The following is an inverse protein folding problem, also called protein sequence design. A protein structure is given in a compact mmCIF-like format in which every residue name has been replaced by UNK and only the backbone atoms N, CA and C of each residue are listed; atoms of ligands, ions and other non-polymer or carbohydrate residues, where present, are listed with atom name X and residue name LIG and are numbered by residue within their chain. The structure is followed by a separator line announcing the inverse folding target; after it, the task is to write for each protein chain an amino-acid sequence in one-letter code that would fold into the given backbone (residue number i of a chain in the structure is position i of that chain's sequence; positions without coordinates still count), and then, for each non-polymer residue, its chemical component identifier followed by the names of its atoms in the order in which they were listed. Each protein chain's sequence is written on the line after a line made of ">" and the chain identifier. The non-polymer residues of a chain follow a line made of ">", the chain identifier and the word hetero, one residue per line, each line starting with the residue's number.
data_IF_359717459045
#
_entry.id   IF_359717459045
#
_cell.length_a   1.000
_cell.length_b   1.000
_cell.length_c   1.000
_cell.angle_alpha   90.00
_cell.angle_beta   90.00
_cell.angle_gamma   90.00
#
_symmetry.space_group_name_H-M   'P 1'
#
loop_
_entity.id
_entity.type
_entity.pdbx_description
1 polymer ?
#
# COMPACT_ATOMS: atom_id res chain seq x y z
N UNK A 1 3.27 44.16 51.19
CA UNK A 1 4.84 44.23 50.17
C UNK A 1 5.86 43.03 49.89
N UNK A 2 5.13 42.30 49.71
CA UNK A 2 5.93 40.68 49.80
C UNK A 2 4.75 39.47 48.72
N UNK A 3 5.06 39.56 47.38
CA UNK A 3 4.64 38.66 46.34
C UNK A 3 5.32 39.13 44.91
N UNK A 4 6.47 39.83 44.70
CA UNK A 4 7.21 40.00 43.12
C UNK A 4 7.94 38.96 42.93
N UNK A 5 9.03 39.19 43.85
CA UNK A 5 10.41 38.28 43.77
C UNK A 5 9.68 36.72 43.31
N UNK A 6 8.84 35.84 43.70
CA UNK A 6 8.73 34.52 43.77
C UNK A 6 8.16 34.74 42.27
N UNK A 7 7.96 35.00 41.47
CA UNK A 7 6.68 35.10 40.47
C UNK A 7 7.76 35.03 39.28
N UNK A 8 8.88 35.87 39.43
CA UNK A 8 10.03 35.70 38.54
C UNK A 8 11.05 34.66 38.72
N UNK A 9 11.38 34.27 39.78
CA UNK A 9 11.79 33.07 40.01
C UNK A 9 11.45 31.35 39.11
N UNK A 10 9.81 31.39 39.47
CA UNK A 10 9.10 30.55 38.37
C UNK A 10 9.49 30.92 37.03
N UNK A 11 9.25 32.12 36.83
CA UNK A 11 8.63 32.53 35.49
C UNK A 11 10.89 32.13 34.58
N UNK A 12 11.96 32.35 35.49
CA UNK A 12 13.05 31.99 35.14
C UNK A 12 13.35 30.32 34.91
N UNK A 13 13.10 29.72 35.94
CA UNK A 13 12.75 28.00 35.90
C UNK A 13 12.15 27.74 34.81
N UNK A 14 10.48 28.14 34.40
CA UNK A 14 10.52 27.46 33.85
C UNK A 14 11.35 27.40 31.64
N UNK A 15 11.65 28.55 31.27
CA UNK A 15 12.24 28.90 30.49
C UNK A 15 13.83 28.20 30.44
N UNK A 16 14.46 28.03 31.67
CA UNK A 16 15.64 27.47 31.37
C UNK A 16 15.25 25.85 31.42
N UNK A 17 14.03 24.93 31.50
CA UNK A 17 13.69 23.50 31.35
C UNK A 17 13.30 23.69 30.29
N UNK A 18 12.87 24.60 29.40
CA UNK A 18 12.51 25.24 28.09
C UNK A 18 13.89 24.74 27.29
N UNK A 19 15.23 24.91 27.60
CA UNK A 19 16.34 25.11 27.15
C UNK A 19 17.18 24.16 27.41
N UNK A 20 17.12 23.25 28.02
CA UNK A 20 17.86 22.29 28.31
C UNK A 20 17.29 21.16 27.08
N UNK A 21 18.87 20.78 26.47
CA UNK A 21 18.46 19.93 24.98
C UNK A 21 17.99 18.61 25.42
N UNK A 22 16.26 18.44 25.33
CA UNK A 22 16.07 17.00 25.02
C UNK A 22 16.96 15.95 25.04
N UNK A 23 17.45 14.90 25.28
CA UNK A 23 18.81 13.93 24.79
C UNK A 23 17.49 13.61 23.43
N UNK A 24 18.27 13.92 22.92
CA UNK A 24 17.65 13.09 21.52
C UNK A 24 17.75 11.74 21.62
N UNK A 25 16.68 10.55 21.60
CA UNK A 25 17.21 9.42 21.30
C UNK A 25 18.02 9.41 20.60
N UNK A 26 19.39 8.96 20.87
CA UNK A 26 19.92 8.20 19.50
C UNK A 26 19.43 7.32 18.92
N UNK A 27 18.22 7.04 17.98
CA UNK A 27 17.83 5.97 17.92
C UNK A 27 18.74 5.24 17.22
N UNK A 28 19.48 4.36 17.42
CA UNK A 28 20.42 3.37 17.54
C UNK A 28 19.57 2.69 15.92
N UNK A 29 18.96 2.85 15.47
CA UNK A 29 18.62 2.53 14.16
C UNK A 29 19.50 1.84 13.11
N UNK A 30 20.74 2.59 13.72
CA UNK A 30 22.20 1.87 12.80
C UNK A 30 22.87 0.41 12.68
N UNK A 31 22.37 -0.41 13.44
CA UNK A 31 22.60 -1.45 13.82
C UNK A 31 21.50 -2.60 14.09
N UNK A 32 20.48 -2.89 14.64
CA UNK A 32 18.66 -3.38 14.23
C UNK A 32 19.02 -3.68 12.38
N UNK A 33 19.81 -4.56 11.63
CA UNK A 33 19.28 -4.82 10.34
C UNK A 33 17.91 -6.38 10.58
N UNK A 34 16.83 -5.66 10.59
CA UNK A 34 15.53 -6.31 10.93
C UNK A 34 16.10 -7.80 9.78
N UNK A 35 16.26 -8.93 10.53
CA UNK A 35 15.78 -9.74 9.96
C UNK A 35 14.85 -10.25 9.71
N UNK A 36 14.27 -10.48 8.17
CA UNK A 36 12.85 -10.86 7.84
C UNK A 36 13.01 -12.43 8.02
N UNK A 37 12.61 -12.79 9.00
CA UNK A 37 12.24 -14.10 9.14
C UNK A 37 10.73 -14.67 8.59
N UNK A 38 11.13 -15.65 7.75
CA UNK A 38 9.80 -16.32 7.05
C UNK A 38 8.59 -17.03 8.42
N UNK A 39 7.47 -16.57 8.50
CA UNK A 39 6.94 -17.47 9.66
C UNK A 39 6.31 -18.14 9.11
N UNK A 40 6.43 -19.64 7.76
CA UNK A 40 5.47 -20.41 7.07
C UNK A 40 4.23 -19.80 6.66
N UNK A 41 3.87 -18.42 6.24
CA UNK A 41 2.87 -18.03 6.01
C UNK A 41 2.51 -18.36 4.34
N UNK A 42 1.39 -18.72 3.84
CA UNK A 42 1.62 -19.17 2.20
C UNK A 42 2.24 -17.77 1.71
N UNK A 43 2.85 -18.33 0.13
CA UNK A 43 3.05 -16.88 -0.44
C UNK A 43 2.86 -17.35 -1.81
N UNK A 44 1.70 -16.33 -2.51
CA UNK A 44 1.23 -16.79 -3.92
C UNK A 44 2.61 -16.55 -4.74
N UNK A 45 2.38 -17.72 -5.76
CA UNK A 45 2.47 -17.77 -7.04
C UNK A 45 1.69 -18.62 -7.76
N UNK A 46 2.23 -18.16 -9.35
CA UNK A 46 1.76 -18.89 -10.79
C UNK A 46 0.59 -17.61 -10.91
N UNK A 47 -0.89 -18.10 -11.86
CA UNK A 47 -1.65 -17.58 -12.10
C UNK A 47 -2.55 -17.02 -11.34
N UNK A 48 -2.54 -15.62 -11.04
CA UNK A 48 -3.32 -14.81 -10.30
C UNK A 48 -4.56 -14.40 -10.98
N UNK A 49 -5.45 -14.59 -10.84
CA UNK A 49 -6.61 -14.67 -11.30
C UNK A 49 -7.94 -13.61 -10.63
N UNK A 50 -7.95 -12.12 -11.31
CA UNK A 50 -8.46 -11.65 -10.55
C UNK A 50 -9.67 -10.95 -11.02
N UNK A 51 -11.06 -10.64 -9.84
CA UNK A 51 -12.34 -10.54 -10.26
C UNK A 51 -12.17 -8.98 -9.52
N UNK A 52 -12.26 -8.25 -10.90
CA UNK A 52 -12.33 -6.73 -10.43
C UNK A 52 -13.57 -6.55 -9.99
N UNK A 53 -13.68 -5.51 -9.20
CA UNK A 53 -15.19 -5.16 -8.48
C UNK A 53 -14.68 -3.46 -8.53
N UNK A 54 -15.64 -2.62 -9.61
CA UNK A 54 -15.59 -1.15 -9.23
C UNK A 54 -16.55 -0.88 -8.56
N UNK A 55 -16.58 -0.05 -7.24
CA UNK A 55 -17.56 0.21 -5.92
C UNK A 55 -17.78 1.37 -6.47
N UNK A 56 -19.22 2.11 -6.41
CA UNK A 56 -19.41 3.52 -6.72
C UNK A 56 -19.17 3.75 -8.30
N UNK A 57 -19.02 5.25 -8.64
CA UNK A 57 -19.08 5.73 -9.75
C UNK A 57 -17.13 6.16 -10.30
N UNK A 58 -16.92 4.39 -10.48
CA UNK A 58 -15.41 4.81 -10.87
C UNK A 58 -14.79 5.05 -12.15
N UNK A 59 -14.50 6.04 -12.33
CA UNK A 59 -14.29 6.63 -14.11
C UNK A 59 -13.63 5.28 -14.91
N UNK A 60 -14.08 6.02 -16.11
CA UNK A 60 -13.69 5.49 -17.20
C UNK A 60 -11.95 5.38 -17.45
N UNK A 61 -11.68 6.61 -17.53
CA UNK A 61 -9.72 6.68 -17.36
C UNK A 61 -8.77 5.62 -16.31
N UNK A 62 -9.48 5.92 -15.09
CA UNK A 62 -9.17 4.99 -14.06
C UNK A 62 -9.24 3.58 -14.63
N UNK A 63 -10.20 3.23 -14.60
CA UNK A 63 -10.67 1.68 -14.93
C UNK A 63 -9.93 1.26 -16.34
N UNK A 64 -9.44 1.94 -17.59
CA UNK A 64 -8.98 1.83 -18.47
C UNK A 64 -7.27 2.00 -18.14
N UNK A 65 -6.96 2.68 -17.42
CA UNK A 65 -5.22 2.99 -16.94
C UNK A 65 -5.23 1.45 -16.00
N UNK A 66 -6.13 1.11 -15.29
CA UNK A 66 -5.59 -0.42 -14.12
C UNK A 66 -5.69 -1.28 -15.64
N UNK A 67 -6.93 -1.60 -16.04
CA UNK A 67 -6.62 -2.61 -16.94
C UNK A 67 -5.59 -2.84 -17.77
N UNK A 68 -4.89 -1.44 -18.34
CA UNK A 68 -4.21 -1.79 -19.15
C UNK A 68 -2.65 -1.97 -18.32
N UNK A 69 -2.27 -1.36 -17.66
CA UNK A 69 -1.34 -1.53 -16.38
C UNK A 69 -1.66 -3.57 -15.46
N UNK A 70 -2.69 -3.54 -15.62
CA UNK A 70 -2.73 -5.82 -15.29
C UNK A 70 -1.80 -6.01 -16.24
N UNK A 71 -2.35 -5.69 -17.52
CA UNK A 71 -1.51 -6.57 -18.82
C UNK A 71 -0.35 -6.11 -18.98
N UNK A 72 -0.19 -5.36 -18.75
CA UNK A 72 1.71 -4.74 -18.32
C UNK A 72 2.08 -6.00 -17.56
N UNK A 73 1.91 -6.30 -16.63
CA UNK A 73 2.48 -7.19 -15.85
C UNK A 73 3.10 -8.61 -16.60
N UNK A 74 2.25 -8.77 -17.31
CA UNK A 74 3.02 -10.15 -17.98
C UNK A 74 3.50 -10.25 -19.36
N UNK A 75 3.49 -9.27 -19.70
CA UNK A 75 4.58 -8.83 -21.04
C UNK A 75 5.53 -8.28 -20.58
N UNK A 76 6.82 -9.23 -21.58
CA UNK A 76 8.23 -9.05 -20.99
C UNK A 76 8.97 -7.27 -21.50
N UNK A 77 9.78 -6.89 -20.99
CA UNK A 77 10.51 -5.55 -21.21
C UNK A 77 9.95 -4.76 -20.88
N UNK A 78 8.25 -4.81 -19.81
CA UNK A 78 7.44 -3.76 -19.66
C UNK A 78 7.85 -3.38 -18.46
N UNK A 79 7.83 -2.74 -17.70
CA UNK A 79 7.84 -1.57 -16.50
C UNK A 79 7.10 -2.76 -15.14
N UNK A 80 6.11 -3.49 -15.76
CA UNK A 80 5.18 -4.10 -15.53
C UNK A 80 5.45 -5.61 -14.88
N UNK A 81 6.28 -6.18 -15.83
CA UNK A 81 7.13 -7.35 -15.97
C UNK A 81 8.10 -6.98 -14.70
N UNK A 82 8.84 -5.86 -14.72
CA UNK A 82 10.54 -5.40 -14.18
C UNK A 82 9.77 -4.97 -12.40
N UNK A 83 8.55 -4.94 -12.59
CA UNK A 83 7.45 -4.79 -10.96
C UNK A 83 7.94 -6.33 -10.44
N UNK A 84 6.98 -6.85 -11.07
CA UNK A 84 6.78 -8.36 -11.13
C UNK A 84 8.06 -9.38 -10.55
N UNK A 85 8.50 -9.09 -11.59
CA UNK A 85 10.48 -9.47 -11.10
C UNK A 85 10.70 -9.13 -9.60
N UNK A 86 10.94 -8.13 -9.30
CA UNK A 86 11.51 -7.74 -8.08
C UNK A 86 10.15 -8.24 -7.04
N UNK A 87 9.19 -8.39 -7.20
CA UNK A 87 8.25 -8.92 -6.05
C UNK A 87 8.99 -10.82 -5.89
N UNK A 88 8.94 -10.96 -7.10
CA UNK A 88 9.29 -12.59 -7.30
C UNK A 88 10.44 -12.91 -6.76
N UNK A 89 11.70 -12.10 -6.40
CA UNK A 89 13.29 -11.81 -6.50
C UNK A 89 13.13 -11.57 -4.75
N UNK A 90 11.99 -10.67 -4.13
CA UNK A 90 11.96 -10.51 -2.49
C UNK A 90 11.47 -11.79 -2.11
N UNK A 91 10.63 -12.67 -2.66
CA UNK A 91 10.03 -13.89 -2.06
C UNK A 91 10.99 -14.66 -1.78
N UNK A 92 11.98 -15.17 -2.74
CA UNK A 92 13.60 -15.95 -2.51
C UNK A 92 14.50 -15.15 -1.57
N UNK A 93 14.07 -14.02 -1.74
CA UNK A 93 15.28 -13.50 -0.68
C UNK A 93 15.17 -13.64 0.86
N UNK A 94 13.90 -14.21 1.19
CA UNK A 94 13.24 -14.41 2.84
C UNK A 94 13.83 -15.87 4.05
N UNK A 95 14.71 -15.68 4.15
CA UNK A 95 15.21 -17.05 4.88
C UNK A 95 13.72 -17.63 5.34
N UNK A 96 14.03 -19.34 4.48
CA UNK A 96 13.04 -20.20 4.61
C UNK A 96 11.85 -19.91 3.61
N UNK A 97 12.07 -19.17 2.26
CA UNK A 97 11.24 -18.82 1.54
C UNK A 97 11.51 -19.75 0.21
N UNK A 98 11.11 -20.02 -1.06
CA UNK A 98 11.54 -20.15 -2.19
C UNK A 98 13.00 -20.59 -2.58
N UNK A 99 13.58 -21.54 -2.97
CA UNK A 99 14.93 -21.55 -3.66
C UNK A 99 15.19 -20.91 -4.56
N UNK A 100 14.41 -20.53 -5.46
CA UNK A 100 13.67 -19.78 -6.44
C UNK A 100 13.12 -19.10 -7.09
N UNK A 101 13.36 -17.66 -7.51
CA UNK A 101 12.14 -16.40 -7.49
C UNK A 101 11.30 -17.70 -8.55
N UNK A 102 9.63 -17.66 -7.70
CA UNK A 102 8.47 -18.36 -8.30
C UNK A 102 8.09 -17.20 -9.46
N UNK A 103 7.13 -17.97 -10.14
CA UNK A 103 6.83 -16.92 -11.65
C UNK A 103 5.75 -16.29 -10.85
N UNK A 104 5.24 -15.20 -10.99
CA UNK A 104 3.54 -14.51 -11.15
C UNK A 104 3.29 -14.21 -12.55
N UNK A 105 1.70 -14.50 -12.94
CA UNK A 105 1.13 -14.23 -13.94
C UNK A 105 -0.46 -13.14 -13.10
N UNK A 106 -0.51 -12.39 -13.72
CA UNK A 106 -2.07 -11.58 -12.99
C UNK A 106 -2.66 -11.36 -14.41
N UNK A 107 -3.68 -12.43 -14.30
CA UNK A 107 -4.94 -12.04 -15.22
C UNK A 107 -6.76 -11.44 -14.91
N UNK A 108 -7.07 -10.62 -15.49
CA UNK A 108 -8.24 -10.38 -14.87
C UNK A 108 -9.35 -11.63 -15.82
N UNK A 109 -9.77 -11.80 -14.36
CA UNK A 109 -10.90 -12.87 -15.02
C UNK A 109 -12.13 -12.81 -15.14
N UNK A 110 -12.69 -11.45 -14.16
CA UNK A 110 -13.91 -11.11 -13.92
C UNK A 110 -14.16 -9.15 -13.51
N UNK A 111 -15.02 -8.79 -14.22
CA UNK A 111 -14.75 -6.93 -13.77
C UNK A 111 -16.28 -6.98 -13.94
N UNK A 112 -16.69 -6.49 -12.71
CA UNK A 112 -18.24 -5.84 -11.98
C UNK A 112 -18.10 -4.63 -11.55
N UNK A 113 -19.27 -3.84 -12.15
CA UNK A 113 -19.35 -2.48 -11.80
C UNK A 113 -20.49 -2.45 -10.76
N UNK A 114 -20.72 -1.79 -9.45
CA UNK A 114 -22.02 -1.66 -8.69
C UNK A 114 -21.89 -0.06 -8.24
N UNK A 115 -22.76 0.41 -9.70
CA UNK A 115 -23.11 1.95 -9.62
C UNK A 115 -23.94 2.79 -8.43
N UNK A 116 -24.78 1.61 -7.61
CA UNK A 116 -25.45 1.85 -6.80
C UNK A 116 -24.66 2.24 -5.42
N UNK A 117 -24.09 2.02 -5.01
CA UNK A 117 -23.24 1.61 -3.67
C UNK A 117 -24.05 0.38 -3.09
N UNK A 118 -24.23 -0.48 -3.59
CA UNK A 118 -25.25 -1.67 -2.87
C UNK A 118 -25.23 -2.00 -1.50
N UNK A 119 -23.99 -1.22 -0.70
CA UNK A 119 -24.05 -1.16 0.60
C UNK A 119 -24.27 -0.14 0.88
N UNK A 120 -23.24 0.89 1.32
CA UNK A 120 -22.99 2.47 1.52
C UNK A 120 -21.98 3.12 0.65
N UNK A 121 -21.89 4.75 1.40
CA UNK A 121 -20.70 4.82 0.38
C UNK A 121 -19.52 4.72 1.60
N UNK A 122 -19.45 3.88 2.54
CA UNK A 122 -18.87 3.57 4.01
C UNK A 122 -18.21 2.40 4.10
N UNK A 123 -17.06 2.12 3.01
CA UNK A 123 -16.60 0.57 3.12
C UNK A 123 -16.36 0.55 4.31
N UNK A 124 -16.48 -0.84 5.42
CA UNK A 124 -16.19 -1.03 6.65
C UNK A 124 -15.73 -2.60 6.15
N UNK A 125 -14.61 -3.31 6.88
CA UNK A 125 -14.29 -4.77 6.92
C UNK A 125 -15.43 -5.28 6.52
N UNK A 126 -16.55 -5.19 7.47
CA UNK A 126 -17.66 -6.29 7.73
C UNK A 126 -18.16 -6.44 5.84
N UNK A 127 -18.04 -5.62 5.42
CA UNK A 127 -18.83 -5.30 4.26
C UNK A 127 -18.37 -6.22 2.59
N UNK A 128 -16.56 -6.57 3.05
CA UNK A 128 -15.57 -7.00 2.17
C UNK A 128 -16.07 -8.41 2.13
N UNK A 129 -16.20 -9.42 2.44
CA UNK A 129 -16.84 -10.24 2.32
C UNK A 129 -18.05 -10.31 1.42
N UNK A 130 -19.19 -9.18 1.45
CA UNK A 130 -20.18 -9.62 0.53
C UNK A 130 -20.32 -9.01 -1.01
N UNK A 131 -19.02 -8.13 -1.23
CA UNK A 131 -18.32 -7.27 -2.25
C UNK A 131 -17.87 -8.61 -3.10
N UNK A 132 -16.61 -9.46 -2.13
CA UNK A 132 -15.98 -10.39 -2.97
C UNK A 132 -16.69 -11.44 -3.21
N UNK A 133 -17.75 -11.80 -2.41
CA UNK A 133 -18.69 -12.75 -3.12
C UNK A 133 -19.76 -12.64 -4.07
N UNK A 134 -19.58 -11.76 -4.52
CA UNK A 134 -20.72 -10.95 -6.04
C UNK A 134 -19.48 -10.84 -6.75
N UNK A 135 -17.96 -10.50 -6.02
CA UNK A 135 -16.99 -10.55 -7.70
C UNK A 135 -16.65 -11.82 -8.24
N UNK A 136 -16.79 -12.72 -7.14
CA UNK A 136 -16.35 -13.91 -7.31
C UNK A 136 -17.83 -15.45 -7.67
N UNK A 137 -18.87 -14.67 -7.40
CA UNK A 137 -20.11 -15.70 -7.42
C UNK A 137 -19.70 -16.74 -6.50
N UNK A 138 -18.86 -16.63 -5.35
CA UNK A 138 -18.46 -17.64 -4.76
C UNK A 138 -17.12 -18.61 -5.34
N UNK A 139 -16.75 -17.98 -5.87
CA UNK A 139 -15.15 -19.18 -6.56
C UNK A 139 -13.96 -18.44 -5.36
N UNK A 140 -13.32 -19.67 -4.98
CA UNK A 140 -12.61 -19.16 -4.41
C UNK A 140 -11.02 -19.35 -4.92
N UNK A 141 -10.97 -19.79 -6.27
CA UNK A 141 -9.74 -19.76 -7.42
C UNK A 141 -9.55 -18.18 -7.77
N UNK A 142 -10.62 -16.83 -7.04
CA UNK A 142 -10.38 -15.69 -7.42
C UNK A 142 -9.57 -14.82 -6.65
N UNK A 143 -8.91 -14.53 -6.93
CA UNK A 143 -8.56 -12.84 -5.75
C UNK A 143 -8.98 -11.78 -6.50
N UNK A 144 -10.12 -10.85 -5.07
CA UNK A 144 -10.59 -9.98 -5.89
C UNK A 144 -10.22 -8.29 -5.52
N UNK A 145 -10.47 -7.97 -6.72
CA UNK A 145 -9.37 -6.92 -6.95
C UNK A 145 -11.18 -5.09 -6.61
N UNK A 146 -10.96 -4.38 -5.10
CA UNK A 146 -12.00 -4.08 -4.94
C UNK A 146 -11.22 -2.14 -5.35
N UNK A 147 -11.88 -1.43 -6.68
CA UNK A 147 -11.66 -0.11 -6.70
C UNK A 147 -13.08 0.69 -5.98
N UNK A 148 -12.84 1.59 -5.09
CA UNK A 148 -13.28 2.43 -4.33
C UNK A 148 -13.47 3.75 -5.52
N UNK A 149 -15.04 4.07 -5.49
CA UNK A 149 -15.50 5.28 -6.60
C UNK A 149 -14.77 7.19 -5.03
N UNK A 150 -14.69 7.92 -6.34
CA UNK A 150 -14.16 9.56 -5.61
C UNK A 150 -14.55 9.69 -4.36
N UNK A 151 -16.32 9.05 -3.77
CA UNK A 151 -17.29 9.27 -3.15
C UNK A 151 -17.29 8.04 -2.35
N UNK A 152 -16.61 7.26 -1.95
CA UNK A 152 -16.47 6.01 -1.25
C UNK A 152 -15.53 6.29 -0.08
N UNK A 153 -15.49 6.46 0.88
CA UNK A 153 -14.84 5.95 1.95
C UNK A 153 -14.27 4.68 2.43
N UNK A 154 -12.85 4.43 2.08
CA UNK A 154 -12.82 3.07 3.18
C UNK A 154 -11.96 3.32 4.39
N UNK A 155 -12.77 2.31 5.33
CA UNK A 155 -12.05 2.53 6.81
C UNK A 155 -11.05 1.92 6.87
N UNK A 156 -10.16 2.55 7.87
CA UNK A 156 -8.96 2.53 7.53
C UNK A 156 -7.70 2.75 6.81
N UNK A 157 -8.56 3.35 5.96
CA UNK A 157 -7.67 3.90 4.70
C UNK A 157 -7.17 5.07 5.16
N UNK A 158 -6.21 6.01 4.47
CA UNK A 158 -5.22 7.01 5.20
C UNK A 158 -5.25 7.17 6.67
N UNK A 159 -4.83 6.07 7.27
CA UNK A 159 -4.08 5.88 8.70
C UNK A 159 -3.16 5.48 8.29
N UNK A 160 -2.41 5.46 7.27
CA UNK A 160 -0.88 5.43 7.05
C UNK A 160 -0.53 4.17 5.96
N UNK A 161 -1.71 3.78 5.94
CA UNK A 161 -2.25 3.14 4.87
C UNK A 161 -3.15 3.49 3.07
N UNK A 162 -2.74 3.30 2.24
CA UNK A 162 -3.35 3.63 0.49
C UNK A 162 -4.43 3.11 0.25
N UNK A 163 -3.48 1.48 0.44
CA UNK A 163 -4.75 0.36 0.18
C UNK A 163 -4.32 -1.12 1.39
N UNK A 164 -5.67 -1.69 1.03
CA UNK A 164 -5.32 -3.23 2.01
C UNK A 164 -5.15 -4.06 1.58
N UNK A 165 -5.02 -5.34 2.21
CA UNK A 165 -5.24 -6.56 1.35
C UNK A 165 -5.55 -7.81 2.28
N UNK A 166 -5.82 -8.81 2.00
CA UNK A 166 -5.94 -9.70 3.39
C UNK A 166 -7.05 -10.58 2.70
N UNK A 167 -7.20 -11.39 4.00
CA UNK A 167 -8.06 -12.68 3.30
C UNK A 167 -9.34 -12.30 4.40
N UNK A 168 -10.57 -13.17 3.75
CA UNK A 168 -11.67 -13.48 4.50
C UNK A 168 -12.13 -15.03 4.38
N UNK A 169 -13.04 -15.47 5.49
CA UNK A 169 -13.05 -17.01 5.85
C UNK A 169 -11.41 -17.38 6.38
N UNK A 170 -11.91 -19.10 6.14
CA UNK A 170 -10.61 -19.80 6.82
C UNK A 170 -10.78 -21.10 5.71
N UNK A 171 -9.37 -21.93 5.95
CA UNK A 171 -9.08 -23.48 5.15
C UNK A 171 -9.77 -23.13 3.90
N UNK A 172 -10.35 -24.12 3.64
CA UNK A 172 -11.22 -24.20 1.71
C UNK A 172 -11.98 -22.97 1.01
N UNK A 173 -12.60 -22.33 2.21
CA UNK A 173 -13.28 -21.15 1.75
C UNK A 173 -12.57 -20.25 1.99
N UNK A 174 -10.71 -19.86 2.23
CA UNK A 174 -10.78 -18.72 2.42
C UNK A 174 -9.99 -17.83 0.61
N UNK A 175 -11.04 -16.60 1.35
CA UNK A 175 -10.88 -15.88 -0.19
C UNK A 175 -10.08 -14.57 -0.25
N UNK A 176 -9.48 -14.29 -1.20
CA UNK A 176 -8.22 -13.20 -0.62
C UNK A 176 -8.44 -11.79 -1.78
N UNK A 177 -8.52 -10.81 -1.37
CA UNK A 177 -9.01 -9.54 -1.65
C UNK A 177 -7.50 -8.28 -1.70
N UNK A 178 -7.76 -7.52 -2.56
CA UNK A 178 -7.18 -6.45 -2.47
C UNK A 178 -7.96 -5.40 -2.32
N UNK A 179 -8.20 -3.94 -1.91
CA UNK A 179 -9.12 -3.05 -1.65
C UNK A 179 -8.23 -1.45 -1.76
N UNK A 180 -8.45 -0.84 -2.99
CA UNK A 180 -7.97 0.20 -3.44
C UNK A 180 -9.05 1.24 -3.21
N UNK A 181 -8.54 2.39 -2.02
CA UNK A 181 -9.36 3.61 -1.89
C UNK A 181 -8.98 4.29 -2.93
N UNK A 182 -9.79 5.69 -2.90
CA UNK A 182 -9.55 6.58 -4.27
C UNK A 182 -8.77 7.85 -3.58
N UNK A 183 -7.36 7.89 -4.14
CA UNK A 183 -6.27 8.49 -3.34
C UNK A 183 -6.67 9.94 -3.36
N UNK A 184 -7.64 10.75 -4.30
CA UNK A 184 -8.21 11.89 -4.19
C UNK A 184 -9.17 12.14 -2.78
N UNK A 185 -9.33 11.16 -2.72
CA UNK A 185 -10.57 11.38 -1.09
C UNK A 185 -10.12 10.63 0.25
N UNK A 186 -9.09 9.84 0.05
CA UNK A 186 -8.51 8.96 1.00
C UNK A 186 -7.05 9.63 1.37
N UNK A 187 -6.85 11.12 1.98
CA UNK A 187 -5.54 11.61 2.21
C UNK A 187 -4.34 12.05 0.63
N UNK A 188 -4.65 13.13 -0.48
CA UNK A 188 -4.14 13.08 -1.33
C UNK A 188 -2.37 13.52 -0.94
N UNK A 189 -2.55 14.38 0.31
CA UNK A 189 -0.91 13.97 0.68
C UNK A 189 0.06 12.93 0.54
N UNK A 190 -0.50 11.98 1.06
CA UNK A 190 0.05 10.67 1.48
C UNK A 190 0.11 9.56 0.18
N UNK A 191 -1.30 9.25 -0.17
CA UNK A 191 -1.80 8.68 -1.18
C UNK A 191 -1.49 8.54 -2.66
N UNK A 192 -1.06 10.06 -3.01
CA UNK A 192 -1.17 10.49 -4.19
C UNK A 192 0.13 10.77 -4.66
N UNK A 193 1.05 10.66 -3.91
CA UNK A 193 2.46 10.58 -3.96
C UNK A 193 2.94 9.72 -5.41
N UNK A 194 3.71 10.79 -6.13
CA UNK A 194 4.28 11.23 -6.26
C UNK A 194 3.72 12.51 -7.07
N UNK A 195 2.01 12.36 -7.57
CA UNK A 195 1.59 13.36 -8.06
C UNK A 195 0.65 14.44 -7.75
N UNK A 196 0.77 13.89 -6.34
CA UNK A 196 -0.06 15.23 -5.47
C UNK A 196 1.38 16.02 -4.47
N UNK A 197 1.04 16.70 -4.04
CA UNK A 197 1.70 18.21 -3.31
C UNK A 197 2.18 17.22 -1.94
N UNK A 198 2.79 16.81 -1.64
CA UNK A 198 3.44 16.24 -0.16
C UNK A 198 3.15 17.08 1.16
N UNK A 199 2.53 17.02 1.96
CA UNK A 199 2.50 17.35 3.33
C UNK A 199 3.63 18.15 3.92
N UNK A 200 3.73 18.90 4.50
CA UNK A 200 4.94 19.20 5.42
C UNK A 200 5.72 18.57 5.84
N UNK A 201 5.55 17.35 6.15
CA UNK A 201 6.48 16.21 6.57
C UNK A 201 7.39 15.42 5.56
N UNK A 202 7.03 15.47 4.12
CA UNK A 202 7.32 15.20 3.12
C UNK A 202 7.84 15.95 2.12
N UNK A 203 9.17 16.53 2.33
CA UNK A 203 9.33 17.71 1.27
C UNK A 203 10.05 17.01 -0.61
N UNK A 204 9.05 17.01 -1.23
CA UNK A 204 8.95 16.70 -2.42
C UNK A 204 9.07 18.02 -3.59
N UNK A 205 9.82 18.05 -4.12
CA UNK A 205 10.33 19.93 -4.64
C UNK A 205 9.28 19.96 -5.58
N UNK A 206 8.79 19.48 -5.85
CA UNK A 206 7.48 19.55 -6.85
C UNK A 206 6.43 18.05 -7.27
N UNK A 207 5.43 18.50 -7.12
CA UNK A 207 4.76 16.83 -7.94
C UNK A 207 4.93 16.47 -9.58
N UNK A 208 5.48 14.85 -9.49
CA UNK A 208 5.48 14.48 -10.74
C UNK A 208 4.14 14.60 -11.84
N UNK A 209 4.62 14.74 -13.16
CA UNK A 209 3.05 14.70 -14.13
C UNK A 209 2.56 13.37 -14.27
N UNK A 210 1.38 13.20 -13.88
CA UNK A 210 0.75 11.98 -14.46
C UNK A 210 0.42 11.83 -15.91
N UNK A 211 1.05 10.62 -16.40
CA UNK A 211 0.51 10.35 -17.47
C UNK A 211 -0.55 9.77 -18.28
N UNK A 212 -1.82 9.62 -17.07
CA UNK A 212 -2.92 9.65 -17.64
C UNK A 212 -3.75 10.79 -16.99
N UNK A 213 -3.00 11.88 -16.98
CA UNK A 213 -3.34 12.79 -17.05
C UNK A 213 -4.56 13.53 -15.54
N UNK A 214 -4.28 12.19 -15.29
CA UNK A 214 -4.82 12.37 -13.70
C UNK A 214 -4.71 12.01 -12.62
N UNK A 215 -4.33 12.37 -11.29
CA UNK A 215 -3.41 12.15 -10.46
C UNK A 215 -4.22 10.94 -9.91
N UNK A 216 -5.12 11.10 -9.12
CA UNK A 216 -6.00 10.21 -8.55
C UNK A 216 -5.89 8.98 -9.48
N UNK A 217 -5.70 8.82 -10.36
CA UNK A 217 -5.81 7.61 -11.79
C UNK A 217 -4.31 6.87 -11.53
N UNK A 218 -3.32 7.79 -11.57
CA UNK A 218 -1.46 7.17 -11.31
C UNK A 218 -1.79 6.98 -10.03
N UNK A 219 -2.41 7.77 -8.72
CA UNK A 219 -1.90 7.22 -7.50
C UNK A 219 -2.70 5.82 -7.52
N UNK A 220 -4.12 5.22 -8.00
CA UNK A 220 -4.67 4.24 -8.00
C UNK A 220 -4.00 3.15 -8.71
N UNK A 221 -3.24 3.11 -9.87
CA UNK A 221 -2.48 2.19 -10.25
C UNK A 221 -0.99 2.21 -9.09
N UNK A 222 -0.32 3.14 -8.51
CA UNK A 222 0.33 2.46 -7.55
C UNK A 222 -0.02 1.88 -6.55
N UNK A 223 -1.05 2.63 -5.83
CA UNK A 223 -1.62 2.03 -4.37
C UNK A 223 -2.20 0.47 -5.15
N UNK A 224 -2.73 -0.17 -6.39
CA UNK A 224 -2.58 -1.26 -6.92
C UNK A 224 -1.76 -1.78 -6.89
N UNK A 225 -0.82 -1.69 -7.34
CA UNK A 225 0.51 -2.78 -7.50
C UNK A 225 0.92 -2.73 -5.76
N UNK A 226 1.00 -1.89 -5.19
CA UNK A 226 1.62 -2.02 -3.99
C UNK A 226 0.25 -3.09 -3.30
N UNK A 227 -0.52 -3.10 -3.17
CA UNK A 227 -1.57 -3.93 -2.60
C UNK A 227 -1.29 -5.43 -3.07
N UNK A 228 -1.27 -5.73 -4.87
CA UNK A 228 -0.96 -6.65 -4.55
C UNK A 228 0.69 -7.46 -4.27
N UNK A 229 1.42 -6.51 -4.49
CA UNK A 229 2.73 -7.11 -3.87
C UNK A 229 2.62 -7.59 -2.51
N UNK A 230 1.31 -6.55 -1.77
CA UNK A 230 1.74 -6.69 -0.30
C UNK A 230 0.66 -8.17 0.02
N UNK A 231 0.01 -8.63 -0.84
CA UNK A 231 -0.94 -9.61 -0.93
C UNK A 231 0.02 -10.93 -1.18
N UNK A 232 0.80 -10.86 -2.11
CA UNK A 232 1.24 -12.00 -2.80
C UNK A 232 2.94 -12.44 -1.98
N UNK A 233 3.14 -11.47 -1.23
CA UNK A 233 4.14 -11.42 -0.08
C UNK A 233 3.62 -11.81 0.96
N UNK A 234 2.37 -11.18 1.43
CA UNK A 234 2.14 -12.00 3.12
C UNK A 234 0.36 -11.94 2.33
N UNK A 235 0.02 -13.25 2.00
CA UNK A 235 -1.71 -13.05 2.16
C UNK A 235 -2.23 -13.25 3.17
N UNK A 236 -2.09 -13.96 4.14
CA UNK A 236 -2.76 -13.99 5.49
C UNK A 236 -2.31 -12.93 6.45
N UNK A 237 -1.31 -12.00 6.07
CA UNK A 237 -1.31 -11.10 7.56
C UNK A 237 -0.69 -11.54 8.49
N UNK A 238 -0.24 -12.67 8.40
CA UNK A 238 0.00 -13.21 9.48
C UNK A 238 1.73 -13.41 9.85
N UNK A 239 2.68 -12.42 8.85
CA UNK A 239 4.21 -12.31 8.61
C UNK A 239 4.20 -11.59 10.07
N UNK A 240 3.24 -10.88 10.77
CA UNK A 240 3.80 -9.91 11.79
C UNK A 240 2.89 -10.55 13.09
N UNK A 241 2.63 -11.75 13.07
CA UNK A 241 2.27 -12.34 14.70
C UNK A 241 3.34 -12.55 15.84
N UNK A 242 4.70 -12.96 15.19
CA UNK A 242 5.63 -12.73 15.92
C UNK A 242 6.38 -10.92 15.94
N UNK A 243 5.74 -10.23 16.07
CA UNK A 243 5.85 -8.89 16.82
C UNK A 243 6.08 -8.22 18.01
N UNK A 244 6.58 -8.22 19.07
CA UNK A 244 6.21 -8.25 20.56
C UNK A 244 5.57 -7.28 20.30
N UNK A 245 5.63 -6.03 19.73
CA UNK A 245 5.48 -4.54 19.65
C UNK A 245 4.33 -3.71 18.85
N UNK A 246 3.31 -3.02 19.16
CA UNK A 246 2.22 -2.56 17.97
C UNK A 246 3.39 -1.31 17.11
N UNK A 247 4.32 -0.38 17.76
CA UNK A 247 5.09 0.15 16.60
C UNK A 247 5.58 -1.04 15.61
N UNK A 248 6.09 -2.24 15.50
CA UNK A 248 6.85 -3.32 14.82
C UNK A 248 5.94 -3.52 14.38
N UNK A 249 4.86 -3.74 14.48
CA UNK A 249 3.73 -4.37 13.55
C UNK A 249 3.35 -3.53 12.44
N UNK A 250 3.48 -2.32 12.80
CA UNK A 250 3.22 -0.95 11.96
C UNK A 250 4.38 -0.95 11.21
N UNK A 251 5.32 -0.28 11.56
CA UNK A 251 6.90 -0.48 10.99
C UNK A 251 7.28 -1.41 9.79
N UNK A 252 6.65 -2.85 9.88
CA UNK A 252 6.67 -3.58 8.91
C UNK A 252 5.85 -3.98 7.86
N UNK A 253 4.64 -3.31 8.20
CA UNK A 253 3.16 -3.25 7.79
C UNK A 253 3.55 -2.34 6.30
N UNK A 254 4.00 -1.46 7.07
CA UNK A 254 4.60 -0.01 6.62
C UNK A 254 6.13 -0.68 5.18
N UNK A 255 6.84 -0.71 5.61
CA UNK A 255 8.08 -0.99 5.14
C UNK A 255 8.36 -2.32 3.96
N UNK A 256 7.26 -3.21 3.91
CA UNK A 256 7.18 -3.86 2.99
C UNK A 256 6.47 -3.07 1.67
N UNK A 257 5.16 -2.60 1.63
CA UNK A 257 4.92 -1.30 0.56
C UNK A 257 5.80 -0.10 0.66
N UNK A 258 6.63 -0.26 1.71
CA UNK A 258 7.19 1.31 1.72
C UNK A 258 8.86 0.80 0.80
N UNK A 259 9.41 -0.67 0.75
CA UNK A 259 10.69 -0.94 0.69
C UNK A 259 9.82 -0.98 -1.32
N UNK A 260 8.89 -1.97 -1.72
CA UNK A 260 8.08 -1.35 -2.95
C UNK A 260 8.07 0.03 -3.37
N UNK A 261 7.70 1.03 -2.54
CA UNK A 261 7.18 2.28 -2.95
C UNK A 261 8.25 3.28 -2.74
N UNK A 262 9.25 3.09 -1.63
CA UNK A 262 10.74 3.58 -1.59
C UNK A 262 11.69 3.48 -2.66
N UNK A 263 11.76 2.26 -3.10
CA UNK A 263 12.29 2.08 -4.50
C UNK A 263 11.69 2.78 -6.08
N UNK A 264 10.10 2.35 -5.81
CA UNK A 264 9.61 3.18 -6.93
C UNK A 264 9.62 4.95 -6.29
N UNK A 265 10.02 5.62 -5.75
CA UNK A 265 10.07 6.94 -5.30
C UNK A 265 11.39 6.99 -5.31
N UNK A 266 12.39 6.33 -4.88
CA UNK A 266 14.03 6.74 -5.33
C UNK A 266 14.70 7.06 -6.08
N UNK A 267 14.59 8.16 -6.68
CA UNK A 267 14.97 8.63 -7.87
C UNK A 267 17.13 8.13 -8.50
N UNK A 268 17.54 8.09 -7.37
CA UNK A 268 19.01 7.69 -7.61
C UNK A 268 19.04 5.88 -7.93
N UNK A 269 18.21 5.25 -7.52
CA UNK A 269 18.40 3.81 -8.19
C UNK A 269 17.31 3.48 -8.94
N UNK A 270 16.58 4.52 -9.65
CA UNK A 270 15.35 4.25 -10.59
C UNK A 270 16.21 4.86 -12.26
N UNK A 271 17.50 5.64 -12.05
CA UNK A 271 18.02 5.95 -12.87
C UNK A 271 19.03 4.73 -13.28
N UNK A 272 19.87 4.32 -12.65
CA UNK A 272 20.58 3.11 -12.88
C UNK A 272 19.61 1.69 -13.10
N UNK A 273 18.39 1.58 -12.76
CA UNK A 273 17.77 0.49 -12.98
C UNK A 273 16.53 0.64 -14.17
N UNK A 274 16.85 1.15 -14.70
CA UNK A 274 15.84 2.40 -15.82
C UNK A 274 13.97 1.86 -15.54
N UNK A 275 14.07 1.96 -14.45
CA UNK A 275 11.99 2.66 -13.88
C UNK A 275 11.71 3.99 -13.80
N UNK A 276 12.54 4.51 -14.21
CA UNK A 276 12.37 6.20 -13.73
C UNK A 276 11.11 6.53 -14.94
N UNK A 277 11.02 6.13 -16.26
CA UNK A 277 10.32 5.78 -17.05
C UNK A 277 8.57 5.35 -17.06
N UNK A 278 8.19 4.79 -15.91
CA UNK A 278 6.67 4.42 -15.60
C UNK A 278 5.40 4.92 -15.87
N UNK A 279 5.91 6.24 -16.32
CA UNK A 279 4.97 7.08 -16.63
C UNK A 279 4.94 7.97 -18.34
N UNK A 280 5.57 7.37 -19.53
CA UNK A 280 5.87 7.84 -20.18
C UNK A 280 5.59 6.90 -21.38
N UNK A 281 4.71 5.87 -21.52
CA UNK A 281 3.76 5.57 -22.40
C UNK A 281 2.25 4.93 -22.29
#
# INVERSE_FOLDING_TARGET
>A
MASSDKFVFLSTLVVVLFLLPVPASSHDAANHKPVLEYHGSPVLSGDLKIAAIWYGTVGRVQKSAIHKFTRSLNKDNTRGATCVGMVESYQSAVPGGPKTSPTIRVRVARKITDKSYSINKILTQDFIPGLIKEATGGSTHLVTAIFAAKNVSVQNLCSGKCSDHGVVDTGPDAQLYTLIGNPMLECPEACACPFYKSGANYPMPLPLQPSNKDVGTDAMVINFVAALASLVTNPSLVWFEGLSNTMDRAQVSYQTPLAVLYFLTDRQRLQSLGCSGLLSQ
#
